data_IF_122649794652
#
_entry.id   IF_122649794652
#
_cell.length_a   1.000
_cell.length_b   1.000
_cell.length_c   1.000
_cell.angle_alpha   90.00
_cell.angle_beta   90.00
_cell.angle_gamma   90.00
#
_symmetry.space_group_name_H-M   'P 1'
#
loop_
_entity.id
_entity.type
_entity.pdbx_description
1 polymer ?
#
# COMPACT_ATOMS: atom_id res chain seq x y z
N UNK A 1 -9.17 8.52 8.98
CA UNK A 1 -9.75 7.47 8.95
C UNK A 1 -11.30 8.14 8.78
N UNK A 2 -12.28 6.99 8.32
CA UNK A 2 -13.75 7.60 8.10
C UNK A 2 -14.30 6.72 7.36
N UNK A 3 -15.87 6.43 6.79
CA UNK A 3 -16.64 6.27 5.96
C UNK A 3 -15.95 5.75 4.45
N UNK A 4 -16.10 5.13 3.78
CA UNK A 4 -15.08 5.43 2.68
C UNK A 4 -14.39 5.89 2.35
N UNK A 5 -13.14 5.63 3.25
CA UNK A 5 -11.99 6.05 3.16
C UNK A 5 -10.60 4.91 2.73
N UNK A 6 -10.39 4.98 2.50
CA UNK A 6 -8.82 3.72 1.90
C UNK A 6 -8.53 3.02 3.02
N UNK A 7 -8.29 3.94 4.35
CA UNK A 7 -8.01 3.28 5.26
C UNK A 7 -9.10 2.13 5.92
N UNK A 8 -10.44 2.44 6.09
CA UNK A 8 -11.24 1.91 6.15
C UNK A 8 -11.32 0.45 5.27
N UNK A 9 -11.36 0.95 4.25
CA UNK A 9 -11.28 -0.19 2.93
C UNK A 9 -9.95 -1.57 3.38
N UNK A 10 -8.89 -1.00 3.66
CA UNK A 10 -7.61 -1.52 3.28
C UNK A 10 -7.93 -2.66 4.83
N UNK A 11 -8.81 -2.10 6.29
CA UNK A 11 -8.66 -3.26 7.04
C UNK A 11 -9.75 -3.71 6.79
N UNK A 12 -10.91 -3.63 5.95
CA UNK A 12 -11.86 -4.90 6.32
C UNK A 12 -11.52 -6.06 6.22
N UNK A 13 -12.11 -7.15 6.14
CA UNK A 13 -11.70 -8.11 6.71
C UNK A 13 -12.46 -9.29 5.35
N UNK A 14 -13.37 -9.16 4.85
CA UNK A 14 -13.70 -9.45 3.40
C UNK A 14 -12.20 -8.80 2.46
N UNK A 15 -12.42 -9.86 1.27
CA UNK A 15 -11.95 -9.34 0.37
C UNK A 15 -12.52 -8.21 -0.41
N UNK A 16 -11.14 -7.21 -1.12
CA UNK A 16 -12.06 -5.97 -1.88
C UNK A 16 -10.92 -5.96 -2.82
N UNK A 17 -11.89 -5.43 -3.90
CA UNK A 17 -10.65 -4.63 -5.07
C UNK A 17 -11.05 -3.12 -4.46
N UNK A 18 -10.19 -2.30 -4.54
CA UNK A 18 -10.72 -1.01 -3.95
C UNK A 18 -10.13 0.07 -5.21
N UNK A 19 -11.07 0.48 -5.89
CA UNK A 19 -10.34 1.84 -6.47
C UNK A 19 -11.04 3.03 -5.98
N UNK A 20 -10.54 4.29 -6.99
CA UNK A 20 -10.90 5.75 -6.87
C UNK A 20 -11.69 6.06 -7.25
N UNK A 21 -12.49 6.63 -7.30
CA UNK A 21 -13.77 7.71 -7.87
C UNK A 21 -13.19 9.05 -8.59
N UNK A 22 -11.92 9.74 -8.14
CA UNK A 22 -11.11 10.99 -8.33
C UNK A 22 -10.02 10.94 -8.02
N UNK A 23 -9.77 11.41 -8.73
CA UNK A 23 -7.89 11.58 -8.44
C UNK A 23 -7.63 12.21 -7.77
N UNK A 24 -6.76 12.71 -6.95
CA UNK A 24 -6.12 12.59 -5.67
C UNK A 24 -4.91 12.42 -4.87
N UNK A 25 -4.59 13.27 -3.19
CA UNK A 25 -3.48 13.23 -2.70
C UNK A 25 -3.91 12.91 -1.34
N UNK A 26 -4.00 11.39 -1.16
CA UNK A 26 -4.45 11.20 0.12
C UNK A 26 -2.89 11.04 1.74
N UNK A 27 -2.98 12.13 2.07
CA UNK A 27 -2.66 12.36 2.98
C UNK A 27 -2.37 11.82 4.54
N UNK A 28 -1.29 10.53 4.47
CA UNK A 28 -1.81 8.91 5.48
C UNK A 28 -0.71 9.97 6.85
N UNK A 29 -1.08 10.34 8.13
CA UNK A 29 -0.91 10.53 9.47
C UNK A 29 -0.24 9.89 10.15
N UNK A 30 -0.59 8.56 9.15
CA UNK A 30 0.16 6.43 10.14
C UNK A 30 0.60 6.22 9.05
N UNK A 31 0.81 4.67 9.12
CA UNK A 31 1.38 3.48 8.29
C UNK A 31 0.05 2.86 8.16
N UNK A 32 -0.29 3.07 6.57
CA UNK A 32 -1.72 2.84 6.52
C UNK A 32 -1.40 0.95 6.46
N UNK A 33 -2.34 0.24 7.08
CA UNK A 33 -2.42 -1.17 7.72
C UNK A 33 -3.30 -1.75 6.06
N UNK A 34 -2.60 -2.87 5.47
CA UNK A 34 -3.25 -3.45 4.39
C UNK A 34 -3.44 -5.21 4.89
N UNK A 35 -4.67 -5.84 5.36
CA UNK A 35 -5.13 -6.87 5.49
C UNK A 35 -5.35 -7.69 4.31
N UNK A 36 -5.17 -9.39 4.31
CA UNK A 36 -4.98 -10.04 3.57
C UNK A 36 -6.26 -9.73 2.64
N UNK A 37 -6.23 -10.33 1.22
CA UNK A 37 -7.32 -10.24 0.14
C UNK A 37 -7.66 -8.73 -0.53
N UNK A 38 -6.37 -8.12 -0.57
CA UNK A 38 -7.02 -6.78 -0.82
C UNK A 38 -6.22 -6.57 -2.46
N UNK A 39 -7.18 -6.00 -3.69
CA UNK A 39 -6.06 -5.40 -4.70
C UNK A 39 -6.37 -3.57 -4.58
N UNK A 40 -5.63 -2.96 -4.67
CA UNK A 40 -5.72 -1.52 -4.10
C UNK A 40 -5.16 -1.25 -5.28
N UNK A 41 -5.98 -0.30 -6.64
CA UNK A 41 -6.37 -0.38 -8.00
C UNK A 41 -6.43 1.02 -7.99
N UNK A 42 -5.32 1.87 -8.13
CA UNK A 42 -4.93 3.27 -8.52
C UNK A 42 -5.30 3.18 -10.46
N UNK A 43 -5.64 2.74 -11.21
CA UNK A 43 -5.66 2.92 -12.91
C UNK A 43 -6.99 3.18 -12.71
N UNK A 44 -7.11 4.38 -13.77
CA UNK A 44 -8.17 5.11 -14.24
C UNK A 44 -8.11 6.24 -13.57
N UNK A 45 -7.19 6.96 -11.91
CA UNK A 45 -6.88 7.70 -11.42
C UNK A 45 -5.67 7.96 -11.08
N UNK A 46 -5.39 9.68 -10.95
CA UNK A 46 -3.97 9.39 -10.44
C UNK A 46 -4.00 9.81 -9.21
N UNK A 47 -3.59 8.48 -8.48
CA UNK A 47 -3.79 8.41 -7.05
C UNK A 47 -2.24 8.56 -5.91
N UNK A 48 -1.65 9.83 -5.36
CA UNK A 48 -0.89 9.92 -4.74
C UNK A 48 -1.06 9.68 -3.29
N UNK A 49 -0.15 8.93 -2.07
CA UNK A 49 -0.38 8.33 -1.08
C UNK A 49 1.40 9.45 -0.43
N UNK A 50 0.79 10.16 0.63
CA UNK A 50 1.88 11.21 1.05
C UNK A 50 1.77 10.86 2.72
N UNK A 51 3.22 10.89 3.35
CA UNK A 51 3.52 11.32 4.77
C UNK A 51 3.98 10.03 5.23
N UNK A 52 3.12 8.99 5.36
CA UNK A 52 3.85 7.82 5.46
C UNK A 52 3.11 6.78 4.57
N UNK A 53 3.58 5.40 4.74
CA UNK A 53 3.64 4.45 3.58
C UNK A 53 2.42 3.12 3.73
N UNK A 54 2.78 2.08 3.07
CA UNK A 54 2.20 0.88 3.40
C UNK A 54 2.34 0.11 4.01
N UNK A 55 1.47 -0.50 4.87
CA UNK A 55 2.37 -1.64 5.91
C UNK A 55 1.83 -2.98 5.75
N UNK A 56 2.21 -4.16 5.48
CA UNK A 56 1.44 -5.44 5.02
C UNK A 56 2.14 -6.36 6.15
N UNK A 57 1.66 -6.84 6.84
CA UNK A 57 1.66 -7.38 8.05
C UNK A 57 1.16 -8.52 8.51
N UNK A 58 1.55 -9.74 8.46
CA UNK A 58 1.24 -10.94 8.55
C UNK A 58 -0.01 -11.31 7.42
N UNK A 59 -0.03 -11.26 6.12
CA UNK A 59 -0.69 -10.86 5.18
C UNK A 59 -0.32 -11.40 4.19
N UNK A 60 -1.36 -11.91 3.31
CA UNK A 60 -1.32 -12.86 1.86
C UNK A 60 -2.50 -12.12 0.56
N UNK A 61 -1.99 -12.55 -0.48
CA UNK A 61 -3.04 -12.29 -1.36
C UNK A 61 -3.32 -10.58 -1.49
N UNK A 62 -2.35 -9.69 -1.68
CA UNK A 62 -2.44 -8.56 -1.99
C UNK A 62 -1.74 -7.99 -3.46
N UNK A 63 -2.55 -7.02 -4.19
CA UNK A 63 -2.01 -6.46 -5.34
C UNK A 63 -1.94 -4.69 -4.93
N UNK A 64 -0.95 -4.51 -4.88
CA UNK A 64 -0.69 -2.88 -5.23
C UNK A 64 -0.42 -2.54 -6.23
N UNK A 65 -1.41 -1.43 -7.23
CA UNK A 65 -0.78 -1.39 -8.74
C UNK A 65 -0.75 0.11 -8.64
N UNK A 66 -0.70 0.94 -9.53
CA UNK A 66 -0.74 2.37 -10.41
C UNK A 66 -1.02 3.46 -9.46
N UNK A 67 0.02 3.51 -8.69
CA UNK A 67 -0.06 4.07 -7.23
C UNK A 67 0.98 5.15 -7.11
N UNK A 68 0.80 6.39 -6.79
CA UNK A 68 1.88 6.93 -6.64
C UNK A 68 2.58 7.31 -4.82
N UNK A 69 3.75 7.14 -5.14
CA UNK A 69 4.13 7.67 -3.51
C UNK A 69 5.23 8.58 -3.11
N UNK A 70 5.09 9.25 -2.72
CA UNK A 70 5.82 10.33 -2.41
C UNK A 70 5.63 11.43 -1.37
N UNK A 71 6.82 11.61 -0.25
CA UNK A 71 7.49 12.58 0.66
C UNK A 71 7.02 12.33 1.75
N UNK A 72 7.86 10.61 2.25
CA UNK A 72 7.58 9.94 3.66
C UNK A 72 8.77 10.38 4.31
N UNK A 73 8.20 10.93 5.66
CA UNK A 73 9.02 11.46 6.81
C UNK A 73 9.39 10.51 7.46
N UNK A 74 10.73 10.02 7.94
CA UNK A 74 10.68 8.80 9.43
C UNK A 74 9.42 7.30 8.71
N UNK A 75 9.69 7.20 7.63
CA UNK A 75 8.71 6.34 7.24
C UNK A 75 9.39 5.24 5.64
N UNK A 76 8.72 4.22 5.72
CA UNK A 76 9.10 3.22 4.64
C UNK A 76 7.65 3.49 3.31
N UNK A 77 7.91 3.60 2.78
CA UNK A 77 6.89 3.37 1.61
C UNK A 77 6.39 2.13 1.35
N UNK A 78 6.60 0.90 1.35
CA UNK A 78 5.97 -0.01 1.28
C UNK A 78 6.61 -1.12 2.21
N UNK A 79 6.08 -1.64 3.22
CA UNK A 79 6.71 -2.83 4.43
C UNK A 79 5.76 -3.64 4.24
N UNK A 80 6.72 -4.93 4.47
CA UNK A 80 5.81 -6.32 3.44
C UNK A 80 6.78 -7.12 4.82
N UNK A 81 5.78 -7.56 6.30
CA UNK A 81 6.56 -7.98 7.09
C UNK A 81 6.11 -8.28 8.40
N UNK A 82 5.93 -9.45 9.15
CA UNK A 82 7.06 -10.25 8.92
C UNK A 82 6.04 -11.63 7.91
N UNK A 83 6.72 -12.60 7.31
CA UNK A 83 5.77 -13.82 6.90
C UNK A 83 4.69 -13.45 6.16
N UNK A 84 4.55 -12.67 5.83
CA UNK A 84 4.00 -11.67 4.23
C UNK A 84 4.10 -12.59 2.75
N UNK A 85 3.39 -13.44 2.80
CA UNK A 85 3.32 -13.22 1.31
C UNK A 85 2.36 -13.83 0.05
N UNK A 86 2.26 -13.98 -1.05
CA UNK A 86 1.53 -14.13 -2.57
C UNK A 86 1.40 -12.56 -2.30
N UNK A 87 2.24 -11.36 -2.78
CA UNK A 87 2.13 -9.70 -2.88
C UNK A 87 2.71 -9.67 -4.19
N UNK A 88 2.08 -8.94 -4.96
CA UNK A 88 2.45 -8.05 -5.97
C UNK A 88 2.52 -6.43 -6.09
N UNK A 89 3.65 -5.58 -6.36
CA UNK A 89 3.44 -4.27 -6.18
C UNK A 89 4.12 -4.06 -7.77
N UNK A 90 2.86 -3.10 -8.11
CA UNK A 90 3.04 -3.63 -9.75
C UNK A 90 2.41 -1.93 -10.42
N UNK A 91 3.55 -1.48 -11.17
CA UNK A 91 3.59 -0.45 -11.59
C UNK A 91 3.22 1.43 -11.02
N UNK A 92 4.12 1.13 -9.66
CA UNK A 92 3.86 1.94 -8.58
C UNK A 92 5.05 3.40 -9.13
N UNK A 93 4.60 4.50 -8.27
CA UNK A 93 5.82 5.17 -9.12
C UNK A 93 5.80 5.19 -7.35
N UNK A 94 7.12 5.29 -6.67
CA UNK A 94 7.53 5.23 -5.50
C UNK A 94 8.99 6.43 -5.44
N UNK A 95 8.86 7.71 -4.64
CA UNK A 95 10.36 8.36 -4.24
C UNK A 95 9.88 9.15 -2.76
N UNK A 96 11.07 9.63 -2.95
CA UNK A 96 11.50 10.99 -1.70
C UNK A 96 10.76 9.97 -0.56
N UNK A 97 11.41 9.20 0.08
CA UNK A 97 11.42 8.84 1.04
C UNK A 97 12.27 8.11 2.34
N UNK A 98 12.40 8.94 3.28
CA UNK A 98 13.87 8.90 3.86
C UNK A 98 14.68 8.19 4.63
N UNK A 99 13.44 6.50 4.05
CA UNK A 99 13.87 5.49 4.93
C UNK A 99 14.23 4.45 3.76
N UNK A 100 13.58 3.89 3.38
CA UNK A 100 13.44 2.44 1.91
C UNK A 100 12.36 3.01 1.18
N UNK A 101 12.26 2.90 -0.03
CA UNK A 101 11.40 2.53 -0.90
C UNK A 101 10.50 1.24 -0.89
N UNK A 102 11.22 0.18 -0.59
CA UNK A 102 10.67 -1.03 -0.81
C UNK A 102 11.20 -2.07 0.50
N UNK A 103 10.40 -2.72 1.05
CA UNK A 103 11.14 -3.08 2.56
C UNK A 103 10.57 -4.62 2.67
N UNK A 104 11.10 -5.72 2.29
CA UNK A 104 10.29 -7.02 2.18
C UNK A 104 11.17 -7.87 3.55
N UNK A 105 10.86 -8.05 4.44
CA UNK A 105 11.78 -8.69 5.55
C UNK A 105 11.05 -9.71 6.16
N UNK A 106 11.92 -10.29 7.34
CA UNK A 106 11.51 -11.37 8.02
C UNK A 106 10.62 -12.25 7.81
N UNK A 107 11.34 -12.88 6.58
CA UNK A 107 10.94 -14.51 6.05
C UNK A 107 9.51 -13.94 5.20
N UNK A 108 9.13 -12.90 5.25
CA UNK A 108 8.07 -12.58 3.69
C UNK A 108 8.68 -13.20 2.25
N UNK A 109 7.86 -14.27 2.00
CA UNK A 109 8.29 -14.83 0.30
C UNK A 109 7.20 -14.67 -0.75
N UNK A 110 7.50 -15.20 -1.89
CA UNK A 110 6.33 -15.08 -3.30
C UNK A 110 5.97 -13.48 -3.21
N UNK A 111 6.80 -12.64 -3.75
CA UNK A 111 6.98 -11.34 -3.71
C UNK A 111 6.87 -10.82 -4.95
N UNK A 112 6.13 -10.23 -5.74
CA UNK A 112 6.55 -9.91 -7.30
C UNK A 112 6.36 -8.09 -7.17
N UNK A 113 7.75 -7.26 -7.65
CA UNK A 113 8.12 -6.58 -7.99
C UNK A 113 7.97 -5.60 -9.39
N UNK A 114 7.07 -4.99 -10.19
CA UNK A 114 7.35 -5.26 -11.67
C UNK A 114 6.93 -3.24 -12.08
#
# INVERSE_FOLDING_TARGET
DGLGSLREACRRKEPLWIVFEVSGVIHLSSYLKVSSYKTIDGRGQRIKLTGKGLQLKECEHVIICNLEFEGGRDADCIQIKPKSRHIWIDRCSLRDYDDGLVDITRASTDITVS
#
